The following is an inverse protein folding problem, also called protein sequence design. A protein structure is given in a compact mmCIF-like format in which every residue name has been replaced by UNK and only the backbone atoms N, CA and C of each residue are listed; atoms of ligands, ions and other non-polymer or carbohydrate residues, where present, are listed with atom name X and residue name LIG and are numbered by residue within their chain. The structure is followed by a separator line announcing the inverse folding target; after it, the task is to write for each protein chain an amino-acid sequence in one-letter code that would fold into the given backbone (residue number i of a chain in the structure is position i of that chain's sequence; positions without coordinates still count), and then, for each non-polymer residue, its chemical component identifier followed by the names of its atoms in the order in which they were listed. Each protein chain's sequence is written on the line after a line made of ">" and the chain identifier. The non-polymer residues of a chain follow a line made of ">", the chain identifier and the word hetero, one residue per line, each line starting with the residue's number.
data_IF_333123327577
#
_entry.id   IF_333123327577
#
_cell.length_a   1.000
_cell.length_b   1.000
_cell.length_c   1.000
_cell.angle_alpha   90.00
_cell.angle_beta   90.00
_cell.angle_gamma   90.00
#
_symmetry.space_group_name_H-M   'P 1'
#
loop_
_entity.id
_entity.type
_entity.pdbx_description
1 polymer ?
#
# COMPACT_ATOMS: atom_id res chain seq x y z
N UNK A 1 -11.34 4.50 -58.77
CA UNK A 1 -9.71 3.73 -57.66
C UNK A 1 -9.14 5.11 -56.98
N UNK A 2 -9.65 6.20 -56.59
CA UNK A 2 -9.83 7.33 -55.88
C UNK A 2 -9.59 7.27 -54.82
N UNK A 3 -10.74 6.65 -53.85
CA UNK A 3 -11.67 6.91 -52.39
C UNK A 3 -11.56 6.01 -52.02
N UNK A 4 -10.40 5.05 -52.32
CA UNK A 4 -10.29 3.92 -51.01
C UNK A 4 -9.36 3.70 -50.28
N UNK A 5 -8.45 5.10 -51.03
CA UNK A 5 -6.76 5.21 -50.34
C UNK A 5 -6.89 6.07 -49.26
N UNK A 6 -8.01 6.90 -48.96
CA UNK A 6 -8.14 8.16 -48.03
C UNK A 6 -8.76 6.90 -46.68
N UNK A 7 -9.62 6.16 -46.79
CA UNK A 7 -10.15 5.10 -45.79
C UNK A 7 -9.22 4.65 -44.58
N UNK A 8 -8.10 4.04 -45.03
CA UNK A 8 -6.95 3.35 -44.45
C UNK A 8 -6.43 4.19 -44.04
N UNK A 9 -6.15 5.60 -43.82
CA UNK A 9 -5.64 6.62 -43.08
C UNK A 9 -5.97 6.98 -41.79
N UNK A 10 -7.28 7.25 -41.56
CA UNK A 10 -8.25 7.25 -40.51
C UNK A 10 -7.70 6.43 -39.57
N UNK A 11 -7.57 4.42 -39.93
CA UNK A 11 -7.31 3.53 -39.03
C UNK A 11 -6.42 3.90 -38.18
N UNK A 12 -4.97 4.55 -38.43
CA UNK A 12 -3.71 4.01 -37.93
C UNK A 12 -3.75 5.33 -37.12
N UNK A 13 -4.50 6.66 -36.67
CA UNK A 13 -4.44 7.21 -35.48
C UNK A 13 -4.99 6.64 -34.44
N UNK A 14 -5.91 5.62 -33.88
CA UNK A 14 -6.82 5.30 -33.26
C UNK A 14 -6.25 4.74 -32.10
N UNK A 15 -4.49 3.82 -33.00
CA UNK A 15 -3.77 3.12 -31.89
C UNK A 15 -2.60 3.62 -31.00
N UNK A 16 -2.01 4.59 -30.97
CA UNK A 16 -1.15 5.31 -30.67
C UNK A 16 -1.74 6.18 -29.14
N UNK A 17 -3.01 6.12 -29.42
CA UNK A 17 -3.70 6.99 -27.79
C UNK A 17 -3.44 5.59 -26.19
N UNK A 18 -3.92 4.75 -26.92
CA UNK A 18 -3.83 3.59 -26.38
C UNK A 18 -2.30 2.61 -25.52
N UNK A 19 -1.40 3.14 -26.37
CA UNK A 19 -0.09 2.28 -26.28
C UNK A 19 0.53 3.37 -25.30
N UNK A 20 0.28 4.74 -25.20
CA UNK A 20 1.17 5.78 -24.46
C UNK A 20 0.15 5.79 -22.70
N UNK A 21 -1.27 5.56 -22.57
CA UNK A 21 -1.70 4.79 -21.62
C UNK A 21 -1.41 3.55 -20.61
N UNK A 22 -0.40 2.84 -21.51
CA UNK A 22 -0.15 1.42 -20.97
C UNK A 22 1.24 1.89 -19.90
N UNK A 23 1.91 3.01 -20.71
CA UNK A 23 3.66 2.94 -21.07
C UNK A 23 3.40 3.69 -19.46
N UNK A 24 2.86 4.73 -19.70
CA UNK A 24 2.51 5.94 -18.23
C UNK A 24 1.99 5.30 -16.98
N UNK A 25 1.28 3.90 -16.76
CA UNK A 25 1.16 3.19 -15.80
C UNK A 25 2.31 2.26 -15.24
N UNK A 26 2.75 1.67 -16.29
CA UNK A 26 4.13 0.77 -15.80
C UNK A 26 5.09 1.90 -15.31
N UNK A 27 5.89 2.99 -16.06
CA UNK A 27 6.69 4.19 -15.26
C UNK A 27 5.89 4.15 -13.97
N UNK A 28 5.21 4.70 -13.44
CA UNK A 28 4.38 5.40 -12.65
C UNK A 28 4.45 4.03 -11.48
N UNK A 29 4.49 2.75 -11.82
CA UNK A 29 4.08 1.92 -10.88
C UNK A 29 6.17 1.32 -10.39
N UNK A 30 6.55 1.26 -11.34
CA UNK A 30 8.23 0.83 -11.07
C UNK A 30 8.57 2.47 -10.35
N UNK A 31 8.33 3.41 -10.65
CA UNK A 31 8.99 4.58 -9.75
C UNK A 31 8.33 4.53 -8.51
N UNK A 32 7.45 4.57 -8.41
CA UNK A 32 6.91 4.50 -7.09
C UNK A 32 7.42 3.23 -6.32
N UNK A 33 7.64 2.17 -6.64
CA UNK A 33 8.29 0.84 -6.00
C UNK A 33 9.74 0.98 -5.54
N UNK A 34 10.36 2.37 -5.95
CA UNK A 34 11.97 2.73 -5.65
C UNK A 34 11.92 4.04 -5.18
N UNK A 35 11.37 4.71 -4.86
CA UNK A 35 11.33 6.31 -4.94
C UNK A 35 10.85 6.89 -3.70
N UNK A 36 11.72 6.48 -2.42
CA UNK A 36 11.59 6.92 -0.89
C UNK A 36 10.15 8.18 -0.99
N UNK A 37 11.02 9.25 -1.38
CA UNK A 37 9.80 10.03 -1.22
C UNK A 37 8.28 9.80 -1.53
N UNK A 38 7.89 9.11 -3.01
CA UNK A 38 6.71 8.64 -3.47
C UNK A 38 5.99 7.77 -2.07
N UNK A 39 6.90 6.73 -1.64
CA UNK A 39 6.07 6.14 -0.22
C UNK A 39 5.96 7.23 0.96
N UNK A 40 6.76 8.30 1.33
CA UNK A 40 6.47 8.80 2.25
C UNK A 40 5.45 9.66 1.69
N UNK A 41 4.65 10.32 0.43
CA UNK A 41 3.93 10.97 0.53
C UNK A 41 2.76 10.30 0.50
N UNK A 42 2.61 8.79 0.22
CA UNK A 42 1.20 8.04 0.84
C UNK A 42 1.18 7.40 2.20
N UNK A 43 2.52 7.69 3.47
CA UNK A 43 2.20 7.90 4.76
C UNK A 43 1.49 9.27 5.34
N UNK A 44 2.02 10.27 4.35
CA UNK A 44 1.76 11.43 4.33
C UNK A 44 0.15 11.46 4.84
N UNK A 45 -0.33 11.06 3.50
CA UNK A 45 -1.54 11.24 2.88
C UNK A 45 -2.63 10.26 3.98
N UNK A 46 -2.36 9.14 4.22
CA UNK A 46 -2.94 8.22 4.52
C UNK A 46 -3.49 8.38 6.08
N UNK A 47 -2.31 9.52 6.64
CA UNK A 47 -2.31 10.07 8.11
C UNK A 47 -3.02 11.02 8.04
N UNK A 48 -3.36 11.97 7.18
CA UNK A 48 -4.07 13.14 7.00
C UNK A 48 -5.59 12.44 6.66
N UNK A 49 -5.54 11.41 5.76
CA UNK A 49 -7.15 10.81 5.49
C UNK A 49 -7.61 10.35 6.87
N UNK A 50 -6.49 9.51 7.61
CA UNK A 50 -7.55 9.00 8.78
C UNK A 50 -7.84 10.53 10.00
N UNK A 51 -6.97 11.72 9.99
CA UNK A 51 -7.42 12.36 10.90
C UNK A 51 -8.73 13.67 10.28
N UNK A 52 -8.55 13.35 9.23
CA UNK A 52 -9.93 13.82 8.70
C UNK A 52 -11.03 13.30 9.01
N UNK A 53 -11.35 11.38 8.54
CA UNK A 53 -11.84 10.45 9.37
C UNK A 53 -12.16 10.64 10.56
N UNK A 54 -11.51 10.64 11.75
CA UNK A 54 -11.16 10.43 12.72
C UNK A 54 -12.53 12.10 13.12
N UNK A 55 -12.06 13.01 12.69
CA UNK A 55 -13.46 14.21 12.61
C UNK A 55 -14.58 14.64 12.10
N UNK A 56 -14.80 13.43 10.74
CA UNK A 56 -15.54 13.91 10.11
C UNK A 56 -17.27 13.71 10.56
N UNK A 57 -17.86 14.67 10.48
CA UNK A 57 -18.99 15.11 10.63
C UNK A 57 -20.13 15.15 9.45
N UNK A 58 -20.06 13.55 8.75
CA UNK A 58 -21.53 13.92 8.07
C UNK A 58 -22.78 15.08 8.53
N UNK A 59 -23.26 15.33 7.87
CA UNK A 59 -25.31 15.63 8.08
C UNK A 59 -26.31 15.04 7.66
N UNK A 60 -25.66 13.95 6.75
CA UNK A 60 -26.69 12.72 6.62
C UNK A 60 -26.32 11.62 6.80
N UNK A 61 -26.95 10.78 6.72
CA UNK A 61 -26.92 8.91 6.78
C UNK A 61 -26.33 8.73 5.42
N UNK A 62 -26.87 9.57 4.19
CA UNK A 62 -26.70 9.06 2.79
C UNK A 62 -24.88 9.71 2.67
N UNK A 63 -24.77 11.03 2.91
CA UNK A 63 -23.28 11.96 2.95
C UNK A 63 -22.02 10.70 3.54
N UNK A 64 -22.49 10.59 4.76
CA UNK A 64 -21.38 9.51 5.33
C UNK A 64 -21.37 8.18 4.52
N UNK A 65 -22.16 7.65 3.62
CA UNK A 65 -22.54 6.17 3.25
C UNK A 65 -21.93 6.58 2.38
N UNK A 66 -21.86 7.89 1.30
CA UNK A 66 -21.33 8.32 0.07
C UNK A 66 -19.39 8.16 0.34
N UNK A 67 -19.15 9.21 1.55
CA UNK A 67 -18.23 9.26 2.06
C UNK A 67 -17.23 7.96 2.15
N UNK A 68 -17.67 7.16 3.06
CA UNK A 68 -17.22 5.70 3.17
C UNK A 68 -17.28 4.96 2.10
N UNK A 69 -17.99 4.83 1.31
CA UNK A 69 -17.94 4.16 -0.40
C UNK A 69 -16.41 4.94 -1.20
N UNK A 70 -16.72 6.16 -1.37
CA UNK A 70 -15.14 6.65 -2.32
C UNK A 70 -14.34 6.58 -1.24
N UNK A 71 -14.20 6.40 0.05
CA UNK A 71 -13.23 5.67 0.82
C UNK A 71 -12.49 4.34 0.48
N UNK A 72 -13.47 3.51 0.46
CA UNK A 72 -12.84 2.15 0.02
C UNK A 72 -12.72 1.73 -1.35
N UNK A 73 -13.41 2.91 -2.34
CA UNK A 73 -13.17 2.84 -3.93
C UNK A 73 -11.34 3.85 -3.84
N UNK A 74 -11.33 4.30 -2.97
CA UNK A 74 -9.98 4.96 -3.40
C UNK A 74 -8.75 3.57 -2.84
N UNK A 75 -8.97 3.47 -1.85
CA UNK A 75 -8.61 1.98 -1.42
C UNK A 75 -7.98 0.92 -2.03
N UNK A 76 -9.39 0.73 -2.72
CA UNK A 76 -9.22 -0.47 -3.68
C UNK A 76 -8.75 -0.50 -4.75
N UNK A 77 -8.44 0.84 -5.31
CA UNK A 77 -7.73 1.36 -6.51
C UNK A 77 -6.13 1.34 -6.01
N UNK A 78 -5.75 1.87 -4.98
CA UNK A 78 -4.61 1.89 -4.76
C UNK A 78 -3.92 0.86 -4.46
N UNK A 79 -4.53 -0.08 -3.56
CA UNK A 79 -4.17 -1.42 -4.40
C UNK A 79 -3.96 -2.35 -5.01
N UNK A 80 -4.76 -2.33 -5.67
CA UNK A 80 -4.54 -2.91 -7.31
C UNK A 80 -3.71 -2.23 -7.82
N UNK A 81 -3.16 -1.30 -8.20
CA UNK A 81 -2.02 0.19 -8.79
C UNK A 81 -0.66 -0.21 -7.90
N UNK A 82 -1.23 -0.48 -7.17
CA UNK A 82 0.46 0.11 -6.17
C UNK A 82 0.64 -0.89 -4.88
N UNK A 83 1.00 -2.00 -4.76
CA UNK A 83 0.78 -2.32 -3.33
C UNK A 83 1.23 -2.32 -2.36
N UNK A 84 2.75 -1.58 -2.69
CA UNK A 84 3.28 -1.19 -1.52
C UNK A 84 3.13 0.58 -1.31
N UNK A 85 2.42 1.63 -1.67
CA UNK A 85 1.64 2.74 -1.64
C UNK A 85 0.50 2.29 -0.73
N UNK A 86 -0.08 1.13 -1.12
CA UNK A 86 -1.71 0.79 -0.45
C UNK A 86 -1.11 0.44 0.82
N UNK A 87 -0.14 -0.36 1.24
CA UNK A 87 0.45 -0.49 2.59
C UNK A 87 0.77 0.34 3.13
N UNK A 88 1.83 1.44 2.53
CA UNK A 88 2.57 2.55 3.47
C UNK A 88 1.14 3.13 4.07
N UNK A 89 0.62 3.87 2.79
CA UNK A 89 -1.14 4.12 3.62
C UNK A 89 -1.84 3.82 4.49
N UNK A 90 -1.76 2.66 4.58
CA UNK A 90 -3.13 1.60 5.32
C UNK A 90 -2.07 1.56 7.00
N UNK A 91 -1.08 1.42 6.63
CA UNK A 91 0.18 1.48 8.01
C UNK A 91 0.00 3.08 9.03
N UNK A 92 0.06 3.84 7.84
CA UNK A 92 -0.36 5.17 8.62
C UNK A 92 -1.32 5.39 8.84
N UNK A 93 -2.43 4.92 8.46
CA UNK A 93 -3.61 5.19 8.77
C UNK A 93 -4.16 4.42 10.08
N UNK A 94 -3.36 3.11 10.38
CA UNK A 94 -3.43 2.37 11.64
C UNK A 94 -3.30 3.25 12.96
N UNK A 95 -1.80 3.59 12.04
CA UNK A 95 -1.08 4.38 13.35
C UNK A 95 -1.71 5.33 14.70
N UNK A 96 -2.95 6.38 12.78
CA UNK A 96 -3.49 7.26 13.65
C UNK A 96 -4.21 6.73 14.41
N UNK A 97 -5.44 5.79 13.89
CA UNK A 97 -6.71 4.87 14.56
C UNK A 97 -6.25 4.64 15.84
N UNK A 98 -5.18 3.67 16.14
CA UNK A 98 -4.44 3.27 16.89
C UNK A 98 -4.14 4.12 18.22
N UNK A 99 -3.19 4.95 17.72
CA UNK A 99 -3.59 6.28 18.86
C UNK A 99 -5.09 6.72 19.06
N UNK A 100 -5.61 7.03 18.38
CA UNK A 100 -7.20 7.33 18.90
C UNK A 100 -7.81 6.77 19.52
N UNK A 101 -7.95 5.14 19.53
CA UNK A 101 -8.37 4.57 20.34
C UNK A 101 -8.17 4.61 21.39
N UNK A 102 -6.66 4.88 22.21
CA UNK A 102 -6.02 4.75 23.21
C UNK A 102 -6.36 5.86 23.85
N UNK A 103 -6.56 7.41 23.31
CA UNK A 103 -7.51 8.14 24.08
C UNK A 103 -8.58 8.35 24.12
N UNK A 104 -9.43 7.80 22.76
CA UNK A 104 -11.10 7.83 22.39
C UNK A 104 -11.61 7.34 23.87
N UNK A 105 -12.17 8.33 24.48
CA UNK A 105 -12.98 7.78 26.30
C UNK A 105 -14.43 7.84 25.77
N UNK A 106 -15.59 7.23 26.74
CA UNK A 106 -16.76 7.60 26.58
C UNK A 106 -17.30 9.12 25.72
N UNK A 107 -16.49 9.77 25.88
CA UNK A 107 -16.78 11.60 25.51
C UNK A 107 -16.91 11.18 23.27
N UNK A 108 -16.19 10.36 23.18
CA UNK A 108 -15.77 10.00 21.91
C UNK A 108 -17.50 9.77 21.33
N UNK A 109 -17.79 10.78 20.52
CA UNK A 109 -18.67 10.31 19.79
C UNK A 109 -18.67 10.12 18.12
N UNK A 110 -18.94 9.22 17.91
CA UNK A 110 -18.63 8.49 16.11
C UNK A 110 -19.98 7.65 15.74
N UNK A 111 -20.30 8.06 14.72
CA UNK A 111 -21.44 7.14 14.14
C UNK A 111 -21.15 5.60 14.37
N UNK A 112 -22.14 4.65 13.80
CA UNK A 112 -22.21 3.66 14.02
C UNK A 112 -21.29 3.05 12.54
N UNK A 113 -21.57 3.70 11.15
CA UNK A 113 -20.55 3.75 10.07
C UNK A 113 -19.21 3.62 10.62
N UNK A 114 -19.07 5.10 11.02
CA UNK A 114 -17.51 5.20 11.92
C UNK A 114 -16.92 3.49 12.40
N UNK A 115 -17.67 3.50 13.36
CA UNK A 115 -17.23 1.89 14.33
C UNK A 115 -17.11 0.94 13.72
N UNK A 116 -17.91 0.69 12.60
CA UNK A 116 -17.61 -0.53 11.77
C UNK A 116 -16.06 -0.42 10.66
N UNK A 117 -15.79 0.53 10.19
CA UNK A 117 -14.81 1.09 9.40
C UNK A 117 -13.42 1.51 10.47
N UNK A 118 -13.48 1.69 11.64
CA UNK A 118 -12.70 2.46 12.41
C UNK A 118 -12.23 0.69 12.91
N UNK A 119 -13.69 -0.67 13.09
CA UNK A 119 -13.26 -1.99 13.24
C UNK A 119 -12.00 -2.70 12.96
N UNK A 120 -11.36 -1.93 11.24
CA UNK A 120 -10.99 -2.72 10.76
C UNK A 120 -9.14 -2.61 11.06
N UNK A 121 -9.52 -1.37 11.69
CA UNK A 121 -7.54 -0.72 11.99
C UNK A 121 -7.60 -0.95 13.71
N UNK A 122 -8.59 -1.16 14.38
CA UNK A 122 -8.73 -1.45 15.79
C UNK A 122 -8.48 -2.91 16.46
N UNK A 123 -8.79 -3.79 15.18
CA UNK A 123 -8.77 -5.10 15.90
C UNK A 123 -8.28 -5.98 14.70
N UNK A 124 -8.60 -5.52 13.03
CA UNK A 124 -8.01 -6.75 12.05
C UNK A 124 -6.50 -6.90 11.97
N UNK A 125 -6.40 -5.51 11.82
CA UNK A 125 -4.77 -5.77 11.00
C UNK A 125 -3.62 -5.57 12.01
N UNK A 126 -3.95 -5.81 13.28
CA UNK A 126 -2.66 -6.36 14.16
C UNK A 126 -2.33 -7.75 13.84
N UNK A 127 -3.56 -8.45 13.37
CA UNK A 127 -3.13 -9.99 12.92
C UNK A 127 -2.51 -10.10 11.81
N UNK A 128 -2.34 -9.13 10.47
CA UNK A 128 -2.48 -9.23 9.07
C UNK A 128 -0.73 -8.89 8.94
N UNK A 129 0.40 -9.03 9.72
CA UNK A 129 2.09 -8.60 9.16
C UNK A 129 2.65 -7.58 10.07
N UNK A 130 2.03 -7.32 11.15
CA UNK A 130 3.47 -6.27 11.77
C UNK A 130 4.32 -7.47 12.75
N UNK A 131 4.27 -8.39 12.35
CA UNK A 131 5.74 -9.56 12.59
C UNK A 131 6.63 -9.07 11.78
N UNK A 132 7.05 -8.06 11.20
CA UNK A 132 8.16 -7.98 10.54
C UNK A 132 9.07 -8.50 11.56
N UNK A 133 9.29 -9.75 11.24
CA UNK A 133 10.45 -10.90 12.08
C UNK A 133 11.60 -10.24 11.23
N UNK A 134 12.58 -9.74 12.18
CA UNK A 134 13.48 -9.53 11.51
C UNK A 134 14.48 -10.48 11.21
N UNK A 135 14.79 -10.56 9.42
CA UNK A 135 15.52 -11.23 8.64
C UNK A 135 16.62 -11.46 9.95
N UNK A 136 16.71 -12.38 10.71
CA UNK A 136 17.74 -13.24 11.05
C UNK A 136 18.68 -14.06 9.84
N UNK A 137 19.24 -13.50 9.34
CA UNK A 137 20.08 -13.82 8.23
C UNK A 137 21.05 -13.85 9.19
N UNK A 138 21.41 -15.01 10.26
CA UNK A 138 22.28 -15.49 10.67
C UNK A 138 23.69 -15.66 9.42
N UNK A 139 24.66 -14.68 9.03
CA UNK A 139 25.87 -14.98 8.29
C UNK A 139 26.91 -16.11 8.93
N UNK A 140 26.48 -17.40 9.07
CA UNK A 140 27.33 -18.47 9.52
C UNK A 140 28.87 -18.25 8.48
N UNK A 141 29.75 -17.76 9.34
CA UNK A 141 30.98 -18.43 8.99
C UNK A 141 31.52 -19.33 9.24
N UNK A 142 31.09 -20.87 8.77
CA UNK A 142 32.54 -21.68 9.09
C UNK A 142 33.09 -21.68 8.51
N UNK A 143 34.39 -20.89 9.12
CA UNK A 143 35.86 -21.00 8.72
C UNK A 143 36.08 -22.70 9.82
N UNK A 144 36.56 -23.56 8.69
CA UNK A 144 36.95 -24.73 8.91
C UNK A 144 38.43 -24.73 8.78
N UNK A 145 39.23 -24.27 10.09
CA UNK A 145 40.68 -24.93 9.91
C UNK A 145 40.96 -26.44 9.90
N UNK A 146 41.31 -27.26 8.94
CA UNK A 146 41.75 -28.34 9.15
C UNK A 146 42.96 -28.50 9.44
N UNK A 147 43.23 -29.03 10.62
CA UNK A 147 44.89 -29.38 11.46
C UNK A 147 44.78 -30.55 10.62
N UNK A 148 46.03 -30.46 9.81
CA UNK A 148 46.79 -31.64 9.44
C UNK A 148 47.01 -33.23 10.43
N UNK A 149 47.06 -33.90 10.41
CA UNK A 149 47.43 -35.25 11.10
C UNK A 149 48.64 -36.15 10.74
N UNK A 150 49.76 -35.86 11.36
CA UNK A 150 50.57 -36.63 11.36
C UNK A 150 50.65 -38.17 12.14
N UNK A 151 50.69 -39.08 11.16
CA UNK A 151 51.11 -40.35 11.93
C UNK A 151 52.03 -40.57 12.12
N UNK A 152 52.63 -41.29 13.16
CA UNK A 152 54.47 -42.08 13.25
C UNK A 152 54.03 -42.79 13.36
N UNK A 153 54.29 -43.92 12.36
CA UNK A 153 54.43 -45.23 12.32
C UNK A 153 55.72 -46.31 13.10
N UNK A 154 55.45 -46.92 14.17
CA UNK A 154 56.60 -47.20 14.96
C UNK A 154 56.81 -48.80 14.36
N UNK A 155 58.21 -48.89 14.14
CA UNK A 155 58.78 -49.67 13.35
C UNK A 155 58.32 -51.19 13.82
#
# INVERSE_FOLDING_TARGET
>A
MKTIKTLIILLFLGTIATVNAQEASAESETSINTNPDKITYYQQRGSEDANYELTFKAKTKAEEKAFWKEQKEYEKELRKNNRKAYQAYIASKQDVYTMHHSHCDAHCHHSDSFYGHAGFYYYEYDQRNYQRRPSNTSVNTQIGVRAPSVRFGLF
#
